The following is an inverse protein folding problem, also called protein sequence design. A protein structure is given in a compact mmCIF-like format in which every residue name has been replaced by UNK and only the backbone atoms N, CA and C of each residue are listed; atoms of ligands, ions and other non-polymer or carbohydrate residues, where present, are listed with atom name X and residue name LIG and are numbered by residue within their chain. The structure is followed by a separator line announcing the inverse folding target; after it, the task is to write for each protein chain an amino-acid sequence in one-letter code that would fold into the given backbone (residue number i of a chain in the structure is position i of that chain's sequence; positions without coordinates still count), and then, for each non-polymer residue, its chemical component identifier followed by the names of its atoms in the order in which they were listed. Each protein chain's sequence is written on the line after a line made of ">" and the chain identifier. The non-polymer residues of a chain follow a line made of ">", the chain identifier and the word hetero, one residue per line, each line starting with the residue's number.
data_IF_888322974737
#
_entry.id   IF_888322974737
#
_cell.length_a   1.000
_cell.length_b   1.000
_cell.length_c   1.000
_cell.angle_alpha   90.00
_cell.angle_beta   90.00
_cell.angle_gamma   90.00
#
_symmetry.space_group_name_H-M   'P 1'
#
loop_
_entity.id
_entity.type
_entity.pdbx_description
1 polymer ?
#
# COMPACT_ATOMS: atom_id res chain seq x y z
N UNK A 1 -15.29 -40.21 -10.37
CA UNK A 1 -14.63 -39.86 -9.01
C UNK A 1 -13.41 -39.34 -9.77
N UNK A 2 -12.99 -38.13 -9.51
CA UNK A 2 -11.68 -37.58 -9.56
C UNK A 2 -11.20 -36.45 -9.18
N UNK A 3 -11.02 -36.76 -8.00
CA UNK A 3 -10.71 -35.58 -6.76
C UNK A 3 -9.62 -34.68 -7.28
N UNK A 4 -9.92 -33.11 -7.12
CA UNK A 4 -9.44 -32.17 -6.85
C UNK A 4 -7.59 -32.43 -7.24
N UNK A 5 -7.29 -30.90 -7.80
CA UNK A 5 -5.91 -30.58 -7.63
C UNK A 5 -5.79 -28.98 -7.48
N UNK A 6 -6.15 -28.57 -6.83
CA UNK A 6 -6.40 -27.18 -6.38
C UNK A 6 -4.27 -27.25 -6.11
N UNK A 7 -3.70 -27.29 -7.01
CA UNK A 7 -2.39 -27.01 -7.10
C UNK A 7 -1.84 -25.30 -6.66
N UNK A 8 -2.01 -25.38 -5.13
CA UNK A 8 -1.20 -24.21 -4.63
C UNK A 8 -0.41 -22.94 -5.46
N UNK A 9 -0.92 -21.81 -5.72
CA UNK A 9 -0.46 -21.19 -6.32
C UNK A 9 0.69 -20.22 -5.65
N UNK A 10 0.98 -20.03 -4.22
CA UNK A 10 1.62 -19.31 -3.15
C UNK A 10 2.73 -19.75 -2.89
N UNK A 11 3.81 -19.66 -4.12
CA UNK A 11 4.97 -19.64 -4.09
C UNK A 11 5.41 -17.87 -4.80
N UNK A 12 5.76 -16.87 -3.40
CA UNK A 12 6.33 -16.11 -3.57
C UNK A 12 5.17 -14.95 -3.48
N UNK A 13 3.80 -14.86 -2.91
CA UNK A 13 3.45 -14.02 -2.25
C UNK A 13 4.24 -12.74 -1.51
N UNK A 14 4.47 -11.60 -1.97
CA UNK A 14 4.71 -10.48 -0.90
C UNK A 14 3.90 -10.47 -0.65
N UNK A 15 3.78 -10.24 0.72
CA UNK A 15 2.48 -9.63 2.10
C UNK A 15 2.09 -8.28 1.02
N UNK A 16 2.58 -7.60 0.56
CA UNK A 16 1.84 -6.08 0.11
C UNK A 16 1.91 -6.38 -1.63
N UNK A 17 0.77 -6.72 -3.02
CA UNK A 17 1.21 -6.94 -4.21
C UNK A 17 0.78 -5.31 -4.31
N UNK A 18 1.82 -5.11 -5.52
CA UNK A 18 1.71 -4.19 -6.06
C UNK A 18 0.58 -3.59 -6.48
N UNK A 19 0.18 -2.45 -6.32
CA UNK A 19 -1.19 -1.69 -6.43
C UNK A 19 -1.88 -1.98 -5.32
N UNK A 20 -1.78 -2.40 -4.23
CA UNK A 20 -2.63 -2.35 -2.72
C UNK A 20 -2.43 -0.51 -2.09
N UNK A 21 -2.94 -0.33 -1.43
CA UNK A 21 -2.77 0.22 -0.29
C UNK A 21 -2.72 -0.02 0.71
N UNK A 22 -1.60 0.43 1.02
CA UNK A 22 -0.87 0.59 2.67
C UNK A 22 -0.54 1.95 3.21
N UNK A 23 -0.88 1.50 4.45
CA UNK A 23 -0.78 2.60 5.76
C UNK A 23 0.81 2.24 6.31
N UNK A 24 1.64 3.54 6.16
CA UNK A 24 3.15 3.14 7.00
C UNK A 24 2.88 3.40 8.54
N UNK A 25 3.91 3.01 9.29
CA UNK A 25 3.80 3.16 10.53
C UNK A 25 3.80 4.81 11.02
N UNK A 26 4.30 5.65 9.72
CA UNK A 26 4.39 7.29 10.17
C UNK A 26 2.93 7.74 10.06
N UNK A 27 2.13 6.99 10.13
CA UNK A 27 0.53 7.37 9.19
C UNK A 27 0.18 7.96 7.98
N UNK A 28 1.59 7.81 7.37
CA UNK A 28 0.89 8.11 5.47
C UNK A 28 0.45 7.04 4.87
N UNK A 29 -0.33 7.67 4.08
CA UNK A 29 -0.72 6.43 2.70
C UNK A 29 -0.35 6.56 1.75
N UNK A 30 -0.13 5.48 1.17
CA UNK A 30 0.30 5.28 -0.38
C UNK A 30 -0.07 3.80 -0.45
N UNK A 31 0.42 3.88 -1.96
CA UNK A 31 0.20 2.47 -2.89
C UNK A 31 1.51 1.84 -2.72
N UNK A 32 1.71 0.46 -2.97
CA UNK A 32 2.89 -0.15 -3.42
C UNK A 32 2.81 -0.02 -4.97
N UNK A 33 3.97 0.63 -4.99
CA UNK A 33 4.50 0.48 -6.78
C UNK A 33 5.45 -0.50 -7.41
N UNK A 34 6.19 -0.64 -6.42
CA UNK A 34 6.90 -1.71 -6.88
C UNK A 34 7.73 -2.17 -5.42
N UNK A 35 7.90 -3.77 -5.72
CA UNK A 35 8.25 -4.75 -4.85
C UNK A 35 10.01 -5.04 -4.67
N UNK A 36 10.72 -5.12 -3.38
CA UNK A 36 12.10 -5.74 -3.90
C UNK A 36 11.69 -7.50 -3.48
N UNK A 37 12.62 -8.32 -5.00
CA UNK A 37 12.81 -9.09 -5.24
C UNK A 37 13.82 -10.23 -3.87
N UNK A 38 14.17 -9.34 -3.23
CA UNK A 38 15.29 -10.07 -2.13
C UNK A 38 14.55 -9.83 -0.80
N UNK A 39 13.83 -8.69 -0.68
CA UNK A 39 12.77 -8.31 0.62
C UNK A 39 11.41 -7.50 0.19
N UNK A 40 10.52 -8.59 0.09
CA UNK A 40 9.41 -8.19 -0.80
C UNK A 40 8.72 -7.94 1.06
N UNK A 41 9.28 -7.60 2.31
CA UNK A 41 8.32 -6.76 3.09
C UNK A 41 9.40 -5.06 3.26
N UNK A 42 9.77 -5.14 2.37
CA UNK A 42 10.22 -3.51 1.85
C UNK A 42 10.40 -2.72 0.60
N UNK A 43 8.79 -2.98 0.37
CA UNK A 43 8.24 -2.74 -0.95
C UNK A 43 8.67 -0.95 -1.21
N UNK A 44 8.04 -0.61 -2.36
CA UNK A 44 8.29 1.00 -2.71
C UNK A 44 7.67 1.15 -3.03
N UNK A 45 6.49 2.38 -2.01
CA UNK A 45 5.20 2.98 -2.04
C UNK A 45 5.46 4.50 -2.19
N UNK A 46 4.60 4.71 -3.52
CA UNK A 46 4.04 6.05 -3.50
C UNK A 46 3.18 6.99 -2.40
N UNK A 47 3.53 7.79 -1.76
CA UNK A 47 2.66 8.30 -0.81
C UNK A 47 1.97 9.54 -1.38
N UNK A 48 0.62 9.14 -1.37
CA UNK A 48 -0.62 9.92 -1.58
C UNK A 48 -1.22 10.93 -0.39
N UNK A 49 -1.07 10.32 0.73
CA UNK A 49 -1.84 11.29 2.10
C UNK A 49 -0.80 10.93 3.07
N UNK A 50 -0.47 12.30 3.65
CA UNK A 50 0.02 12.85 4.55
C UNK A 50 0.44 11.94 6.21
N UNK A 51 0.33 12.04 7.39
CA UNK A 51 0.30 11.74 8.43
C UNK A 51 -1.27 11.65 8.78
N UNK A 52 -1.55 13.38 8.50
CA UNK A 52 -2.69 13.78 8.50
C UNK A 52 -3.82 13.56 7.48
N UNK A 53 -3.74 12.64 7.08
CA UNK A 53 -4.82 12.07 5.77
C UNK A 53 -5.31 13.47 4.85
N UNK A 54 -4.12 14.25 4.49
CA UNK A 54 -4.20 15.24 3.67
C UNK A 54 -3.64 14.99 2.49
N UNK A 55 -4.41 14.73 0.98
CA UNK A 55 -3.88 14.69 0.08
C UNK A 55 -2.55 15.64 -0.14
N UNK A 56 -1.62 14.71 -1.04
CA UNK A 56 -0.06 15.67 -1.09
C UNK A 56 -0.70 15.50 -2.75
N UNK A 57 -0.55 17.48 -3.15
CA UNK A 57 -0.02 18.06 -4.25
C UNK A 57 0.65 17.07 -5.51
N UNK A 58 1.83 16.82 -4.63
CA UNK A 58 3.32 16.07 -5.40
C UNK A 58 3.19 14.45 -4.67
N UNK A 59 2.79 13.56 -5.15
CA UNK A 59 3.32 12.57 -4.43
C UNK A 59 4.64 11.85 -4.71
N UNK A 60 5.47 11.43 -3.55
CA UNK A 60 6.39 10.69 -4.12
C UNK A 60 6.61 9.29 -3.44
N UNK A 61 7.54 8.78 -4.18
CA UNK A 61 8.24 7.71 -4.03
C UNK A 61 8.64 7.31 -2.42
N UNK A 62 8.44 6.30 -1.88
CA UNK A 62 9.07 6.08 -0.59
C UNK A 62 9.24 4.76 -0.76
N UNK A 63 10.84 4.59 -0.95
CA UNK A 63 11.35 3.05 -0.62
C UNK A 63 11.62 2.75 0.55
N UNK A 64 11.05 1.87 1.03
CA UNK A 64 11.10 1.20 2.78
C UNK A 64 12.64 0.24 2.94
N UNK A 65 13.09 -0.13 2.05
CA UNK A 65 14.41 -0.68 1.97
C UNK A 65 15.60 0.01 2.12
N UNK A 66 15.54 1.56 1.81
CA UNK A 66 16.48 2.64 1.75
C UNK A 66 16.44 3.38 2.83
N UNK A 67 15.16 3.60 3.45
CA UNK A 67 14.62 4.83 4.59
C UNK A 67 15.44 4.36 5.45
N UNK A 68 16.45 5.91 6.13
CA UNK A 68 17.07 6.67 6.82
C UNK A 68 16.29 6.18 8.48
N UNK A 69 14.46 6.16 8.22
CA UNK A 69 13.27 5.98 9.26
C UNK A 69 13.38 4.55 9.57
N UNK A 70 12.77 3.83 10.46
CA UNK A 70 12.27 2.78 10.80
C UNK A 70 10.92 3.14 10.50
N UNK A 71 10.43 2.82 8.77
CA UNK A 71 9.83 3.08 8.11
C UNK A 71 9.02 1.36 8.27
N UNK A 72 7.53 0.76 8.27
CA UNK A 72 7.36 -0.18 8.38
C UNK A 72 6.00 0.09 7.56
N UNK A 73 5.06 -0.68 6.88
CA UNK A 73 4.25 -1.31 6.61
C UNK A 73 3.16 -1.68 8.32
N UNK A 74 2.12 -0.77 8.07
CA UNK A 74 1.40 -0.72 9.55
C UNK A 74 0.13 -2.02 9.30
N UNK A 75 -0.37 -1.63 8.01
CA UNK A 75 -1.39 -2.33 7.53
C UNK A 75 -2.03 -2.20 5.98
N UNK A 76 -2.72 -2.91 5.13
CA UNK A 76 -3.01 -2.82 4.23
C UNK A 76 -4.52 -2.11 4.61
N UNK A 77 -4.80 -1.28 3.34
CA UNK A 77 -6.40 -0.54 3.50
C UNK A 77 -6.74 -1.32 2.18
N UNK A 78 -8.01 -1.66 2.88
CA UNK A 78 -8.88 -2.40 1.66
C UNK A 78 -10.12 -0.94 1.03
N UNK A 79 -10.36 -1.14 0.32
CA UNK A 79 -11.24 0.16 -0.36
C UNK A 79 -12.78 -0.17 0.20
N UNK A 80 -12.80 -0.44 1.46
CA UNK A 80 -14.01 0.01 2.59
C UNK A 80 -13.44 0.91 3.01
N UNK A 81 -11.82 0.57 3.65
CA UNK A 81 -11.61 1.20 4.42
C UNK A 81 -11.16 2.93 3.73
N UNK A 82 -10.57 2.91 2.59
CA UNK A 82 -10.72 3.77 2.03
C UNK A 82 -11.56 4.94 1.59
N UNK A 83 -12.85 4.13 1.52
CA UNK A 83 -14.34 5.02 1.16
C UNK A 83 -14.22 5.35 2.61
N UNK A 84 -14.24 4.54 3.46
CA UNK A 84 -14.44 5.90 4.79
C UNK A 84 -13.31 6.77 4.93
N UNK A 85 -12.16 6.48 4.49
CA UNK A 85 -11.60 7.93 4.71
C UNK A 85 -11.92 8.98 3.85
N UNK A 86 -12.19 8.57 2.89
CA UNK A 86 -12.67 9.51 1.46
C UNK A 86 -14.08 10.42 2.03
N UNK A 87 -14.89 9.58 2.70
CA UNK A 87 -16.28 10.22 2.75
C UNK A 87 -16.32 10.93 4.33
N UNK A 88 -14.94 10.90 5.52
CA UNK A 88 -14.80 12.41 6.01
C UNK A 88 -14.07 13.08 5.84
N UNK A 89 -13.48 13.25 4.57
CA UNK A 89 -12.40 14.03 4.51
C UNK A 89 -12.97 14.87 2.77
N UNK A 90 -13.30 15.55 2.66
CA UNK A 90 -14.38 16.34 1.44
C UNK A 90 -13.02 16.26 0.41
N UNK A 91 -12.78 14.83 -0.02
CA UNK A 91 -12.14 14.68 -1.29
C UNK A 91 -12.72 14.89 -2.56
N UNK A 92 -12.62 16.30 -2.90
CA UNK A 92 -12.80 16.82 -4.39
C UNK A 92 -12.26 16.54 -4.99
N UNK A 93 -11.11 15.60 -4.90
CA UNK A 93 -10.09 15.42 -6.50
C UNK A 93 -11.08 14.54 -7.59
N UNK A 94 -11.49 15.69 -8.51
CA UNK A 94 -11.84 15.50 -9.29
C UNK A 94 -10.96 14.45 -10.44
N UNK A 95 -11.73 13.82 -10.28
CA UNK A 95 -11.99 12.25 -11.67
C UNK A 95 -12.40 13.00 -12.62
N UNK A 96 -11.83 13.73 -13.72
CA UNK A 96 -12.09 14.13 -14.61
C UNK A 96 -11.53 13.43 -16.09
#
# INVERSE_FOLDING_TARGET
>A
GSEMCIRDRFSNVAPYPIGSIVMLNTGQIGQVVDTHKKDPAKPIVRIYFNSDLQYLEYSYEVDISKSEFDLEIEKILDDKELEQLTNHNEFSVKVQ
#
